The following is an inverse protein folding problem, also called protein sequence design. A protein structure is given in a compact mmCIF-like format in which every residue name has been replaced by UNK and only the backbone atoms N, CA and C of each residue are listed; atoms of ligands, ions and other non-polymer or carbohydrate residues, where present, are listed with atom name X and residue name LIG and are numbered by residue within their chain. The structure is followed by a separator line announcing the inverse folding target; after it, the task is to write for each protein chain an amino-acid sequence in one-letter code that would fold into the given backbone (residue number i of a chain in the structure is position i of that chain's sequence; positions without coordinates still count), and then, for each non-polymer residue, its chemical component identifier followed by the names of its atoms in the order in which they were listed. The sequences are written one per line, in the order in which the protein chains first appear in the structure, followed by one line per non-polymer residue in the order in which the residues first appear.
data_IF_173375775190
#
_entry.id   IF_173375775190
#
_cell.length_a   1.000
_cell.length_b   1.000
_cell.length_c   1.000
_cell.angle_alpha   90.00
_cell.angle_beta   90.00
_cell.angle_gamma   90.00
#
_symmetry.space_group_name_H-M   'P 1'
#
loop_
_entity.id
_entity.type
_entity.pdbx_description
1 polymer ?
#
# COMPACT_ATOMS: atom_id res chain seq x y z
N UNK A 1 2.50 -20.57 -14.56
CA UNK A 1 2.25 -19.27 -13.90
C UNK A 1 2.48 -18.61 -15.20
N UNK A 2 1.44 -17.71 -15.60
CA UNK A 2 1.46 -16.84 -16.96
C UNK A 2 1.27 -15.20 -16.58
N UNK A 3 2.65 -14.89 -16.44
CA UNK A 3 2.91 -13.10 -16.05
C UNK A 3 2.43 -12.43 -17.55
N UNK A 4 1.91 -11.32 -17.52
CA UNK A 4 1.86 -10.35 -18.71
C UNK A 4 3.13 -9.84 -18.59
N UNK A 5 3.60 -9.37 -20.16
CA UNK A 5 4.50 -9.45 -20.73
C UNK A 5 4.77 -7.84 -20.75
N UNK A 6 6.37 -7.37 -19.49
CA UNK A 6 6.21 -6.06 -19.62
C UNK A 6 5.49 -5.10 -20.72
N UNK A 7 5.09 -4.30 -20.55
CA UNK A 7 4.95 -3.04 -22.05
C UNK A 7 6.39 -2.77 -22.41
N UNK A 8 6.33 -2.49 -23.67
CA UNK A 8 8.09 -2.42 -24.28
C UNK A 8 7.50 -0.91 -25.14
N UNK A 9 8.61 -0.21 -25.90
CA UNK A 9 8.52 1.00 -26.67
C UNK A 9 8.00 2.18 -25.97
N UNK A 10 7.67 3.01 -26.44
CA UNK A 10 7.97 4.61 -26.15
C UNK A 10 6.51 4.81 -24.94
N UNK A 11 5.47 3.87 -24.69
CA UNK A 11 4.83 3.87 -23.43
C UNK A 11 5.17 2.89 -22.93
N UNK A 12 6.93 2.16 -22.74
CA UNK A 12 6.90 1.34 -20.99
C UNK A 12 7.56 2.54 -20.40
N UNK A 13 6.83 1.98 -18.88
CA UNK A 13 7.40 2.58 -17.98
C UNK A 13 7.61 1.43 -17.00
N UNK A 14 9.16 1.87 -16.01
CA UNK A 14 9.54 0.70 -15.11
C UNK A 14 9.60 1.72 -14.07
N UNK A 15 8.87 0.75 -13.25
CA UNK A 15 8.59 1.13 -11.61
C UNK A 15 9.60 1.27 -11.36
N UNK A 16 10.24 1.39 -10.01
CA UNK A 16 11.11 1.77 -8.96
C UNK A 16 11.33 0.31 -8.16
N UNK A 17 12.72 -0.62 -8.34
CA UNK A 17 11.98 -1.58 -7.10
C UNK A 17 13.33 -1.00 -5.80
N UNK A 18 13.11 -1.22 -4.78
CA UNK A 18 13.69 -0.77 -3.40
C UNK A 18 13.86 -2.34 -2.92
N UNK A 19 15.01 -2.59 -2.95
CA UNK A 19 15.54 -4.21 -2.21
C UNK A 19 15.66 -4.02 -0.22
N UNK A 20 14.77 -5.20 0.17
CA UNK A 20 14.97 -4.75 1.55
C UNK A 20 15.71 -5.61 2.35
N UNK A 21 15.95 -6.75 1.44
CA UNK A 21 17.07 -7.93 2.05
C UNK A 21 15.71 -9.22 2.00
N UNK A 22 16.43 -10.25 2.17
CA UNK A 22 15.78 -11.64 2.25
C UNK A 22 14.45 -12.31 1.53
N UNK A 23 14.71 -11.80 0.44
CA UNK A 23 13.75 -12.04 -0.97
C UNK A 23 12.37 -11.06 -0.46
N UNK A 24 12.35 -9.86 0.08
CA UNK A 24 11.43 -8.63 0.32
C UNK A 24 12.03 -8.05 -0.02
N UNK A 25 11.08 -6.63 -0.72
CA UNK A 25 11.07 -5.70 -2.11
C UNK A 25 10.28 -4.55 -1.93
N UNK A 26 10.34 -3.38 -2.55
CA UNK A 26 9.12 -2.18 -2.48
C UNK A 26 8.73 -1.95 -4.19
N UNK A 27 8.05 -2.29 -4.86
CA UNK A 27 7.49 -1.83 -5.46
C UNK A 27 7.03 -0.24 -5.54
N UNK A 28 7.98 1.06 -6.44
CA UNK A 28 7.63 2.13 -6.34
C UNK A 28 6.44 2.56 -7.98
N UNK A 29 5.67 2.84 -7.77
CA UNK A 29 4.55 2.51 -9.07
C UNK A 29 4.94 3.93 -9.49
N UNK A 30 5.32 5.16 -9.00
CA UNK A 30 5.88 6.26 -9.82
C UNK A 30 7.38 6.41 -10.02
N UNK A 31 8.03 7.01 -11.14
CA UNK A 31 9.38 6.90 -11.07
C UNK A 31 9.94 8.07 -10.30
N UNK A 32 9.26 9.22 -9.86
CA UNK A 32 9.82 10.61 -8.63
C UNK A 32 9.29 9.98 -7.36
N UNK A 33 8.71 8.85 -7.35
CA UNK A 33 8.47 8.84 -5.80
C UNK A 33 9.69 8.29 -5.42
N UNK A 34 10.12 9.23 -4.17
CA UNK A 34 11.12 8.95 -3.32
C UNK A 34 10.54 8.37 -2.18
N UNK A 35 11.44 7.25 -1.82
CA UNK A 35 11.42 6.68 -0.67
C UNK A 35 12.55 6.65 0.47
N UNK A 36 12.22 6.83 1.72
CA UNK A 36 14.06 7.44 2.33
C UNK A 36 14.85 6.31 2.30
N UNK A 37 16.25 6.95 2.42
CA UNK A 37 17.23 6.14 2.29
C UNK A 37 17.00 5.44 3.99
N UNK A 38 17.85 3.98 4.01
CA UNK A 38 17.98 3.86 5.19
C UNK A 38 16.80 2.05 5.69
N UNK A 39 16.21 1.82 4.39
CA UNK A 39 15.17 0.48 4.68
C UNK A 39 16.46 -0.79 5.02
N UNK A 40 17.93 -0.80 4.65
CA UNK A 40 18.57 -1.91 4.72
C UNK A 40 18.35 -2.30 6.08
N UNK A 41 18.17 -3.89 6.27
CA UNK A 41 17.84 -4.05 7.59
C UNK A 41 16.60 -3.95 8.18
N UNK A 42 16.09 -3.51 7.88
CA UNK A 42 14.60 -3.22 8.52
C UNK A 42 14.32 -4.19 9.13
N UNK A 43 14.32 -5.63 8.61
CA UNK A 43 13.44 -6.61 9.58
C UNK A 43 14.62 -7.08 10.05
N UNK A 44 15.36 -6.56 10.21
CA UNK A 44 16.55 -7.29 11.78
C UNK A 44 16.05 -6.74 13.12
N UNK A 45 15.15 -5.66 12.82
CA UNK A 45 14.15 -4.95 14.37
C UNK A 45 13.05 -5.90 14.24
N UNK A 46 12.68 -5.19 15.59
CA UNK A 46 11.00 -6.29 16.26
C UNK A 46 9.96 -6.18 15.53
N UNK A 47 9.14 -7.18 14.62
CA UNK A 47 7.79 -6.80 13.81
C UNK A 47 6.96 -5.86 15.10
N UNK A 48 6.48 -5.11 14.68
CA UNK A 48 4.91 -4.58 15.50
C UNK A 48 4.13 -5.42 15.26
N UNK A 49 3.05 -5.33 15.79
CA UNK A 49 1.40 -5.88 15.31
C UNK A 49 0.72 -4.23 15.55
N UNK A 50 -0.92 -4.10 14.99
CA UNK A 50 -1.52 -3.54 15.27
C UNK A 50 -2.66 -3.96 14.52
N UNK A 51 -3.35 -4.06 15.73
CA UNK A 51 -5.12 -4.36 15.15
C UNK A 51 -5.49 -3.33 14.56
N UNK A 52 -6.59 -3.55 13.93
CA UNK A 52 -7.16 -2.70 12.69
C UNK A 52 -8.95 -2.17 14.09
N UNK A 53 -9.03 -3.98 14.41
CA UNK A 53 -10.69 -4.20 14.51
C UNK A 53 -11.44 -3.98 13.71
N UNK A 54 -11.26 -3.56 12.17
CA UNK A 54 -12.38 -4.14 11.31
C UNK A 54 -12.03 -5.37 10.30
N UNK A 55 -13.73 -5.85 10.64
CA UNK A 55 -14.02 -7.31 10.86
C UNK A 55 -15.15 -7.09 8.94
N UNK A 56 -14.37 -8.39 8.34
CA UNK A 56 -14.62 -8.68 7.13
C UNK A 56 -15.20 -10.05 7.29
N UNK A 57 -16.40 -10.49 5.95
CA UNK A 57 -16.94 -11.59 6.90
C UNK A 57 -16.81 -12.77 5.72
N UNK A 58 -16.20 -12.08 4.22
CA UNK A 58 -15.48 -12.90 3.20
C UNK A 58 -13.54 -13.55 3.15
N UNK A 59 -13.02 -12.74 4.14
CA UNK A 59 -11.68 -13.11 3.89
C UNK A 59 -11.22 -12.30 2.61
N UNK A 60 -12.01 -11.74 2.00
CA UNK A 60 -11.12 -10.88 0.83
C UNK A 60 -10.75 -10.17 0.76
N UNK A 61 -9.92 -9.51 0.14
CA UNK A 61 -9.20 -8.13 0.56
C UNK A 61 -10.39 -7.29 -0.28
N UNK A 62 -10.48 -6.06 -0.41
CA UNK A 62 -11.00 -5.20 -0.59
C UNK A 62 -9.84 -4.12 -1.71
N UNK A 63 -9.88 -4.15 -3.21
CA UNK A 63 -9.55 -3.16 -3.93
C UNK A 63 -9.37 -1.97 -3.78
N UNK A 64 -11.05 -1.34 -3.04
CA UNK A 64 -11.43 0.07 -2.68
C UNK A 64 -10.15 0.61 -1.02
N UNK A 65 -10.23 -0.33 -0.14
CA UNK A 65 -9.22 -0.39 0.66
C UNK A 65 -7.35 0.16 -0.02
N UNK A 66 -7.39 -0.92 -0.88
CA UNK A 66 -5.85 -0.80 -1.25
C UNK A 66 -5.30 1.06 -1.96
N UNK A 67 -6.69 1.07 -2.40
CA UNK A 67 -6.32 2.63 -2.87
C UNK A 67 -6.62 3.42 -2.37
N UNK A 68 -7.43 3.10 -1.08
CA UNK A 68 -7.32 4.24 0.29
C UNK A 68 -6.60 4.71 1.05
N UNK A 69 -5.67 3.52 0.92
CA UNK A 69 -4.15 3.70 1.47
C UNK A 69 -3.30 4.05 0.58
N UNK A 70 -3.50 3.40 -0.83
CA UNK A 70 -2.71 4.61 -1.98
C UNK A 70 -2.97 5.98 -1.61
N UNK A 71 -3.80 6.84 -1.51
CA UNK A 71 -4.16 8.19 -1.37
C UNK A 71 -4.01 8.98 -0.04
N UNK A 72 -3.66 8.02 0.96
CA UNK A 72 -3.72 8.85 2.24
C UNK A 72 -2.65 8.58 3.09
N UNK A 73 -1.65 7.34 2.57
CA UNK A 73 -0.07 7.38 3.03
C UNK A 73 0.69 7.74 2.23
N UNK A 74 1.09 8.67 2.71
CA UNK A 74 2.39 9.26 2.33
C UNK A 74 3.68 8.14 2.08
N UNK A 75 4.51 8.01 0.95
CA UNK A 75 4.98 6.74 0.67
C UNK A 75 4.51 5.46 0.55
N UNK A 76 3.31 5.86 0.13
CA UNK A 76 2.74 4.25 -0.16
C UNK A 76 3.51 3.54 -1.51
N UNK A 77 3.80 2.37 -0.95
CA UNK A 77 4.37 1.57 -1.89
C UNK A 77 3.57 0.13 -1.96
N UNK A 78 4.35 -1.02 -2.67
CA UNK A 78 3.53 -2.36 -2.92
C UNK A 78 4.79 -3.10 -2.37
N UNK A 79 4.79 -3.99 -1.17
CA UNK A 79 5.54 -5.01 -0.64
C UNK A 79 5.06 -5.99 -1.83
N UNK A 80 6.27 -6.26 -1.96
CA UNK A 80 6.37 -8.08 -2.71
C UNK A 80 7.36 -9.01 -1.93
N UNK A 81 6.96 -9.82 -1.64
CA UNK A 81 7.73 -10.95 -0.77
C UNK A 81 7.66 -12.29 -1.55
N UNK A 82 8.80 -13.19 -1.58
CA UNK A 82 9.25 -14.34 -2.01
C UNK A 82 8.30 -14.93 -1.29
N UNK A 83 8.10 -16.66 -1.37
CA UNK A 83 7.57 -17.66 -0.90
C UNK A 83 8.39 -17.91 0.52
N UNK A 84 9.83 -17.87 0.12
CA UNK A 84 10.50 -18.12 1.48
C UNK A 84 10.40 -17.35 2.38
N UNK A 85 10.27 -15.75 2.13
CA UNK A 85 10.46 -15.21 3.29
C UNK A 85 8.95 -15.04 3.84
N UNK A 86 7.80 -15.23 3.22
CA UNK A 86 6.70 -15.86 3.84
C UNK A 86 6.81 -17.37 4.59
N UNK A 87 7.14 -18.34 4.32
CA UNK A 87 7.45 -19.41 5.02
C UNK A 87 8.18 -19.27 6.36
N UNK A 88 9.29 -18.43 6.70
CA UNK A 88 10.25 -18.06 7.20
C UNK A 88 9.60 -17.36 8.40
N UNK A 89 8.41 -16.91 8.43
CA UNK A 89 7.56 -15.96 9.22
C UNK A 89 8.14 -14.59 9.09
N UNK A 90 9.10 -14.20 8.26
CA UNK A 90 10.08 -12.65 8.37
C UNK A 90 8.67 -11.92 7.88
N UNK A 91 7.68 -11.91 6.75
CA UNK A 91 6.80 -10.86 6.82
C UNK A 91 5.51 -11.81 6.45
N UNK A 92 4.52 -11.36 7.03
CA UNK A 92 2.92 -11.98 6.60
C UNK A 92 1.93 -10.78 5.55
N UNK A 93 2.21 -10.65 4.45
CA UNK A 93 1.94 -10.25 3.67
C UNK A 93 0.82 -10.61 3.86
N UNK A 94 -0.57 -9.19 3.20
CA UNK A 94 -1.83 -9.61 2.38
C UNK A 94 -2.13 -10.03 1.21
N UNK A 95 -1.04 -10.09 0.28
CA UNK A 95 -0.50 -10.68 -0.50
C UNK A 95 0.63 -10.53 -1.43
N UNK A 96 1.42 -11.94 -1.59
CA UNK A 96 2.42 -12.05 -2.17
C UNK A 96 3.25 -10.60 -2.92
N UNK A 97 2.07 -10.64 -3.61
CA UNK A 97 2.49 -10.09 -5.39
C UNK A 97 2.44 -8.96 -5.22
N UNK A 98 1.83 -7.75 -4.44
CA UNK A 98 1.59 -6.80 -4.30
C UNK A 98 0.52 -6.29 -2.70
N UNK A 99 0.92 -6.17 -1.66
CA UNK A 99 0.61 -5.69 -0.74
C UNK A 99 0.50 -4.17 -0.27
N UNK A 100 -0.65 -3.86 0.20
CA UNK A 100 0.20 -1.85 0.61
C UNK A 100 0.52 -2.01 1.70
N UNK A 101 1.77 -0.73 1.33
CA UNK A 101 2.38 -0.80 2.50
C UNK A 101 3.14 0.46 2.30
N UNK A 102 3.86 0.86 3.28
CA UNK A 102 4.02 2.67 3.22
C UNK A 102 5.66 2.95 3.89
N UNK A 103 6.12 4.09 3.84
CA UNK A 103 7.63 4.28 4.66
C UNK A 103 7.32 5.07 4.96
N UNK A 104 7.69 5.28 6.46
CA UNK A 104 7.83 6.69 6.86
C UNK A 104 9.32 6.85 7.37
N UNK A 105 10.18 7.42 7.43
CA UNK A 105 11.49 7.70 7.89
C UNK A 105 12.34 6.38 7.29
N UNK A 106 12.62 5.73 8.18
CA UNK A 106 13.81 4.54 8.01
C UNK A 106 12.67 3.63 8.90
N UNK A 107 11.27 3.32 8.69
CA UNK A 107 10.57 2.62 9.53
C UNK A 107 9.65 2.38 8.11
N UNK A 108 8.86 0.82 8.35
CA UNK A 108 8.13 0.64 7.45
C UNK A 108 7.14 -0.07 7.75
N UNK A 109 5.67 -0.10 7.29
CA UNK A 109 4.49 -1.05 7.77
C UNK A 109 3.76 -1.07 6.21
N UNK A 110 3.12 -2.23 6.54
CA UNK A 110 2.37 -3.03 5.51
C UNK A 110 1.18 -3.60 6.39
N UNK A 111 0.05 -3.78 5.36
CA UNK A 111 -1.04 -4.67 5.54
C UNK A 111 -1.15 -6.23 5.44
N UNK A 112 -1.45 -7.08 6.98
CA UNK A 112 -1.11 -7.94 6.91
C UNK A 112 -2.10 -8.97 6.39
N UNK A 113 -2.11 -10.25 6.25
CA UNK A 113 -2.93 -11.51 6.11
C UNK A 113 -4.06 -10.89 6.78
N UNK A 114 -5.49 -11.09 6.66
CA UNK A 114 -6.30 -11.13 7.38
C UNK A 114 -6.34 -12.21 8.34
N UNK A 115 -6.70 -11.76 9.24
CA UNK A 115 -6.74 -12.29 10.93
C UNK A 115 -8.13 -13.34 11.09
N UNK A 116 -7.96 -14.48 10.70
CA UNK A 116 -9.13 -15.08 11.58
C UNK A 116 -9.42 -14.50 12.85
N UNK A 117 -10.97 -14.30 13.60
CA UNK A 117 -11.47 -13.38 14.87
C UNK A 117 -12.30 -14.32 15.39
N UNK A 118 -13.08 -14.87 14.21
CA UNK A 118 -14.33 -16.27 14.69
C UNK A 118 -14.51 -16.56 13.25
N UNK A 119 -15.73 -17.77 13.10
CA UNK A 119 -16.15 -18.72 11.90
C UNK A 119 -16.72 -16.85 10.73
N UNK A 120 -16.18 -17.32 9.84
CA UNK A 120 -16.33 -16.60 9.09
C UNK A 120 -16.10 -15.13 9.20
N UNK A 121 -14.97 -14.93 9.90
CA UNK A 121 -14.70 -13.58 10.61
C UNK A 121 -13.40 -13.15 10.47
N UNK A 122 -13.07 -12.01 9.92
CA UNK A 122 -11.72 -11.90 9.47
C UNK A 122 -11.41 -10.28 10.06
N UNK A 123 -10.39 -10.03 10.27
CA UNK A 123 -9.56 -8.56 10.81
C UNK A 123 -8.52 -8.23 10.01
N UNK A 124 -8.77 -7.20 9.42
CA UNK A 124 -7.52 -6.07 8.96
C UNK A 124 -6.11 -6.35 10.31
N UNK A 125 -5.08 -6.11 9.63
CA UNK A 125 -4.07 -6.29 10.56
C UNK A 125 -3.20 -5.28 9.82
N UNK A 126 -2.07 -4.49 10.65
CA UNK A 126 -0.73 -4.25 9.68
C UNK A 126 0.39 -4.37 11.10
N UNK A 127 1.37 -4.21 10.25
CA UNK A 127 2.76 -4.54 10.96
C UNK A 127 3.74 -3.82 9.99
N UNK A 128 4.36 -3.62 11.63
CA UNK A 128 5.37 -2.53 11.44
C UNK A 128 6.71 -2.65 11.89
N UNK A 129 8.12 -2.13 11.10
CA UNK A 129 9.32 -2.65 11.07
C UNK A 129 10.29 -1.27 11.49
N UNK A 130 11.40 -1.05 11.88
CA UNK A 130 12.33 0.19 12.02
C UNK A 130 11.86 0.62 13.30
N UNK A 131 12.33 1.72 13.57
CA UNK A 131 12.88 2.45 14.68
C UNK A 131 11.84 2.58 15.45
N UNK A 132 10.49 3.38 14.31
CA UNK A 132 8.94 3.88 14.85
C UNK A 132 8.05 2.55 14.14
N UNK A 133 8.71 1.37 14.32
CA UNK A 133 7.66 0.54 13.15
C UNK A 133 6.48 0.27 13.89
N UNK A 134 6.71 0.43 15.66
CA UNK A 134 5.13 0.23 16.47
C UNK A 134 4.00 1.63 15.66
N UNK A 135 4.44 2.74 16.13
CA UNK A 135 3.86 3.68 15.05
C UNK A 135 3.48 3.72 13.50
N UNK A 136 4.39 3.25 13.22
CA UNK A 136 3.95 3.37 11.25
C UNK A 136 2.47 1.81 11.42
N UNK A 137 2.75 0.97 11.91
CA UNK A 137 1.44 -0.08 11.64
C UNK A 137 0.60 0.72 12.35
N UNK A 138 0.63 1.71 13.40
CA UNK A 138 -0.73 1.85 13.95
C UNK A 138 -1.07 3.25 12.70
N UNK A 139 -0.22 3.93 12.29
CA UNK A 139 -0.94 4.39 11.25
C UNK A 139 -1.10 4.06 10.07
N UNK A 140 -0.54 2.62 9.80
CA UNK A 140 -1.58 1.82 8.31
C UNK A 140 -3.31 1.51 9.11
N UNK A 141 -3.51 1.12 10.63
CA UNK A 141 -4.33 0.57 10.71
C UNK A 141 -5.19 2.00 11.88
N UNK A 142 -4.98 3.37 11.65
CA UNK A 142 -6.00 4.04 11.26
C UNK A 142 -6.18 4.43 10.12
N UNK A 143 -5.73 4.16 9.03
CA UNK A 143 -6.22 4.26 7.91
C UNK A 143 -7.36 3.78 7.82
N UNK A 144 -6.86 2.10 7.91
CA UNK A 144 -7.87 1.13 8.23
C UNK A 144 -9.20 1.33 8.43
N UNK A 145 -9.11 1.85 9.58
CA UNK A 145 -10.42 2.00 10.27
C UNK A 145 -11.22 3.34 9.83
N UNK A 146 -10.07 4.37 9.33
CA UNK A 146 -10.56 5.76 8.96
C UNK A 146 -11.61 5.80 7.64
N UNK A 147 -11.41 4.69 6.50
CA UNK A 147 -11.58 3.82 5.37
C UNK A 147 -13.25 3.05 5.90
N UNK A 148 -13.17 2.17 7.18
CA UNK A 148 -14.11 2.04 7.64
C UNK A 148 -15.06 2.71 8.08
N UNK A 149 -14.80 3.64 9.05
CA UNK A 149 -15.50 4.72 9.22
C UNK A 149 -16.05 5.59 8.36
N UNK A 150 -15.65 5.91 7.23
CA UNK A 150 -16.19 6.28 5.82
C UNK A 150 -16.93 5.64 5.49
N UNK A 151 -17.49 4.90 5.94
CA UNK A 151 -18.55 3.22 5.00
C UNK A 151 -18.19 3.11 3.82
N UNK A 152 -16.35 2.60 3.98
CA UNK A 152 -16.02 1.75 2.98
C UNK A 152 -16.67 2.63 1.41
N UNK A 153 -16.16 3.69 1.17
CA UNK A 153 -16.23 4.15 -0.24
C UNK A 153 -15.55 3.39 -0.98
N UNK A 154 -15.83 3.54 -2.39
CA UNK A 154 -15.24 2.97 -3.53
C UNK A 154 -14.94 4.50 -4.36
N UNK A 155 -13.46 4.46 -4.43
CA UNK A 155 -13.15 5.79 -4.91
C UNK A 155 -13.74 5.70 -6.44
N UNK A 156 -14.20 7.14 -6.86
CA UNK A 156 -14.19 7.85 -7.88
C UNK A 156 -13.09 8.33 -8.61
N UNK A 157 -12.69 7.93 -9.55
CA UNK A 157 -11.70 8.30 -10.48
C UNK A 157 -11.99 9.83 -11.30
N UNK A 158 -11.29 10.42 -11.51
CA UNK A 158 -11.63 11.77 -12.76
C UNK A 158 -10.19 11.86 -13.45
N UNK A 159 -10.13 11.51 -14.81
CA UNK A 159 -9.02 11.50 -15.39
C UNK A 159 -8.85 12.91 -16.63
N UNK A 160 -7.31 13.60 -16.02
CA UNK A 160 -7.71 15.00 -17.54
C UNK A 160 -6.35 14.98 -17.66
N UNK A 161 -5.94 16.08 -18.77
CA UNK A 161 -4.37 16.17 -19.07
C UNK A 161 -3.19 16.16 -18.02
N UNK A 162 -2.21 16.29 -18.15
CA UNK A 162 -1.62 16.24 -17.93
C UNK A 162 -0.91 17.36 -17.59
N UNK A 163 -1.06 18.60 -18.25
CA UNK A 163 -1.09 20.24 -18.51
C UNK A 163 -2.82 20.35 -17.40
N UNK A 164 -3.61 20.29 -17.08
CA UNK A 164 -4.26 20.66 -16.60
C UNK A 164 -3.70 21.41 -15.20
N UNK A 165 -4.34 22.64 -14.78
CA UNK A 165 -3.47 23.00 -13.49
C UNK A 165 -4.08 23.35 -12.76
N UNK A 166 -3.55 23.33 -11.29
CA UNK A 166 -4.16 22.64 -10.07
C UNK A 166 -5.55 23.69 -9.63
N UNK A 167 -5.59 24.82 -10.10
CA UNK A 167 -6.84 25.59 -9.62
C UNK A 167 -8.14 24.80 -10.29
N UNK A 168 -7.76 23.88 -11.30
CA UNK A 168 -8.82 23.20 -12.17
C UNK A 168 -9.19 21.68 -11.77
N UNK A 169 -8.29 21.68 -10.68
CA UNK A 169 -8.66 20.26 -10.50
C UNK A 169 -10.03 19.68 -9.22
N UNK A 170 -11.18 18.74 -9.63
CA UNK A 170 -11.27 18.64 -8.61
C UNK A 170 -10.55 18.41 -7.21
N UNK A 171 -11.62 18.57 -5.72
CA UNK A 171 -11.05 18.56 -4.63
C UNK A 171 -10.75 16.77 -4.40
N UNK A 172 -9.26 16.27 -4.06
CA UNK A 172 -9.03 14.70 -4.17
C UNK A 172 -7.72 14.67 -3.88
N UNK A 173 -7.08 13.71 -3.89
CA UNK A 173 -5.68 12.72 -3.91
C UNK A 173 -5.41 12.72 -5.48
N UNK A 174 -4.23 13.78 -5.66
CA UNK A 174 -3.42 13.66 -7.80
C UNK A 174 -2.61 13.04 -7.30
N UNK A 175 -2.51 12.28 -8.41
CA UNK A 175 -1.69 11.35 -8.93
C UNK A 175 -1.07 11.58 -10.22
N UNK A 176 0.00 12.36 -10.58
CA UNK A 176 0.41 13.14 -11.83
C UNK A 176 0.91 11.77 -12.49
N UNK A 177 0.47 11.86 -13.71
CA UNK A 177 1.45 10.69 -14.91
C UNK A 177 1.93 11.88 -15.93
N UNK A 178 2.39 11.13 -16.77
CA UNK A 178 3.31 11.40 -17.53
C UNK A 178 2.83 12.02 -18.78
N UNK A 179 1.08 11.92 -18.89
CA UNK A 179 0.53 13.19 -20.20
C UNK A 179 -0.57 13.32 -19.11
N UNK A 180 -0.98 12.49 -17.80
CA UNK A 180 -2.39 12.79 -16.97
C UNK A 180 -2.06 13.27 -16.06
N UNK A 181 -3.36 13.58 -15.40
CA UNK A 181 -2.99 13.70 -13.76
C UNK A 181 -4.75 12.98 -13.47
N UNK A 182 -4.54 11.69 -12.82
CA UNK A 182 -5.37 10.81 -11.97
C UNK A 182 -6.23 11.48 -10.79
N UNK A 183 -7.16 12.02 -10.38
CA UNK A 183 -7.61 12.59 -9.28
C UNK A 183 -8.23 11.52 -8.36
N UNK A 184 -8.44 10.97 -7.63
CA UNK A 184 -9.10 10.16 -6.41
C UNK A 184 -10.05 10.84 -5.27
N UNK A 185 -11.33 10.76 -5.83
CA UNK A 185 -11.98 11.24 -4.35
C UNK A 185 -13.07 9.96 -4.10
N UNK A 186 -13.39 10.17 -2.81
CA UNK A 186 -13.87 9.09 -2.23
C UNK A 186 -15.29 9.76 -0.84
N UNK A 187 -15.81 10.64 -1.93
CA UNK A 187 -17.49 10.87 -1.45
C UNK A 187 -18.10 11.13 -3.44
N UNK A 188 -19.14 10.48 -2.87
CA UNK A 188 -20.40 10.17 -4.17
C UNK A 188 -20.68 11.78 -3.97
N UNK A 189 -20.62 12.67 -5.57
CA UNK A 189 -21.64 13.53 -5.39
C UNK A 189 -22.90 13.87 -5.25
#
# INVERSE_FOLDING_TARGET
MCGFVPMQGAGARKGRTVVLGDGVNLWLTEPDQHVDEGLEGVFAQERYEASSGVIVSSGRRSPDLDLWLASHLPGFAALIAQQSAIDSGLVEPSWAYGTPAFVHGTSLAYQGRLRQVAEAAYEHVAYGHGADGAAAAEEMAAQIRAWDRAGRPAPVLCVVPGDTPDAELPEGRVVNKRHSRIIFTWTQK
#
